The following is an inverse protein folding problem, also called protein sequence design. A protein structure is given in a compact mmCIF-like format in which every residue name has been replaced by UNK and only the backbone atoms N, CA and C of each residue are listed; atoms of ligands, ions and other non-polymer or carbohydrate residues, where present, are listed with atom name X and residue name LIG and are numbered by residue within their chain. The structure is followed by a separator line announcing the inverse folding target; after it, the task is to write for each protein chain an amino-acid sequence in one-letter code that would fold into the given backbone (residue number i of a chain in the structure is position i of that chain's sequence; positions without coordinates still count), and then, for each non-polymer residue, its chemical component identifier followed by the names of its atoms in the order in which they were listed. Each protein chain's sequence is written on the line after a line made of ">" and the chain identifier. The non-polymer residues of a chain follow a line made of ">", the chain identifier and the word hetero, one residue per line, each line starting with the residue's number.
data_IF_991911377270
#
_entry.id   IF_991911377270
#
_cell.length_a   1.000
_cell.length_b   1.000
_cell.length_c   1.000
_cell.angle_alpha   90.00
_cell.angle_beta   90.00
_cell.angle_gamma   90.00
#
_symmetry.space_group_name_H-M   'P 1'
#
loop_
_entity.id
_entity.type
_entity.pdbx_description
1 polymer ?
#
# COMPACT_ATOMS: atom_id res chain seq x y z
N UNK A 1 -14.12 -2.31 -24.90
CA UNK A 1 -13.82 -0.89 -24.11
C UNK A 1 -12.66 -1.72 -22.81
N UNK A 2 -11.40 -1.27 -22.89
CA UNK A 2 -10.36 -1.88 -22.24
C UNK A 2 -10.16 -0.33 -21.57
N UNK A 3 -9.87 -0.30 -20.54
CA UNK A 3 -10.18 0.48 -19.23
C UNK A 3 -8.45 1.10 -19.48
N UNK A 4 -8.45 2.07 -18.95
CA UNK A 4 -6.85 2.60 -19.17
C UNK A 4 -6.04 2.27 -17.96
N UNK A 5 -6.78 1.62 -16.86
CA UNK A 5 -5.95 1.28 -15.79
C UNK A 5 -5.63 -0.34 -16.02
N UNK A 6 -6.16 -1.14 -17.28
CA UNK A 6 -5.86 -2.45 -17.40
C UNK A 6 -4.72 -2.83 -17.44
N UNK A 7 -3.45 -2.44 -18.08
CA UNK A 7 -1.97 -3.34 -17.91
C UNK A 7 -1.50 -2.70 -16.50
N UNK A 8 -2.21 -1.65 -16.03
CA UNK A 8 -1.81 -1.79 -14.42
C UNK A 8 -2.25 -2.59 -13.47
N UNK A 9 -3.44 -2.89 -13.23
CA UNK A 9 -4.30 -3.96 -12.64
C UNK A 9 -3.66 -5.73 -13.46
N UNK A 10 -3.41 -5.33 -14.45
CA UNK A 10 -2.77 -7.20 -14.81
C UNK A 10 -1.22 -7.18 -14.57
N UNK A 11 -0.29 -6.35 -14.42
CA UNK A 11 0.46 -5.85 -14.13
C UNK A 11 0.55 -6.33 -12.58
N UNK A 12 -0.57 -5.78 -11.84
CA UNK A 12 -0.22 -5.87 -10.35
C UNK A 12 -0.66 -7.78 -10.11
N UNK A 13 -1.39 -8.25 -10.63
CA UNK A 13 -1.83 -9.40 -10.35
C UNK A 13 -0.47 -10.67 -10.94
N UNK A 14 0.57 -9.77 -11.52
CA UNK A 14 1.49 -10.92 -11.23
C UNK A 14 2.25 -11.13 -9.90
N UNK A 15 2.27 -10.38 -8.97
CA UNK A 15 2.36 -10.34 -7.49
C UNK A 15 1.32 -11.54 -7.32
N UNK A 16 2.57 -12.68 -5.83
CA UNK A 16 1.55 -13.68 -5.65
C UNK A 16 0.91 -12.78 -4.60
N UNK A 17 -0.60 -13.53 -4.78
CA UNK A 17 -1.50 -13.48 -3.37
C UNK A 17 -2.16 -11.66 -4.22
N UNK A 18 -2.12 -11.36 -4.73
CA UNK A 18 -2.40 -10.26 -5.84
C UNK A 18 -3.91 -10.79 -6.73
N UNK A 19 -5.07 -10.64 -6.46
CA UNK A 19 -6.33 -11.24 -7.10
C UNK A 19 -6.53 -10.09 -7.77
N UNK A 20 -7.66 -10.24 -8.86
CA UNK A 20 -8.38 -8.91 -9.73
C UNK A 20 -9.31 -7.94 -8.58
N UNK A 21 -9.60 -7.88 -7.55
CA UNK A 21 -10.09 -7.44 -6.25
C UNK A 21 -9.49 -6.54 -6.07
N UNK A 22 -8.28 -7.24 -5.32
CA UNK A 22 -6.97 -6.69 -4.76
C UNK A 22 -6.29 -5.29 -5.46
N UNK A 23 -6.43 -5.75 -6.76
CA UNK A 23 -5.44 -4.83 -7.62
C UNK A 23 -6.01 -3.72 -8.25
N UNK A 24 -7.50 -3.76 -8.38
CA UNK A 24 -8.38 -3.19 -8.78
C UNK A 24 -8.55 -2.34 -7.67
N UNK A 25 -8.89 -2.15 -6.73
CA UNK A 25 -8.82 -1.81 -5.37
C UNK A 25 -7.20 -0.52 -5.15
N UNK A 26 -6.13 -1.51 -5.24
CA UNK A 26 -5.22 -0.52 -5.10
C UNK A 26 -4.78 0.75 -6.02
N UNK A 27 -5.15 0.18 -7.35
CA UNK A 27 -5.16 1.49 -8.20
C UNK A 27 -6.68 2.27 -8.34
N UNK A 28 -7.67 2.05 -7.77
CA UNK A 28 -8.21 3.14 -7.09
C UNK A 28 -8.32 3.84 -5.88
N UNK A 29 -7.87 3.36 -4.88
CA UNK A 29 -6.88 3.62 -3.62
C UNK A 29 -5.67 5.04 -3.74
N UNK A 30 -4.51 4.46 -4.52
CA UNK A 30 -3.29 4.61 -5.14
C UNK A 30 -4.06 5.71 -5.94
N UNK A 31 -4.43 5.79 -7.10
CA UNK A 31 -4.51 6.22 -8.11
C UNK A 31 -3.00 6.00 -9.14
N UNK A 32 -2.51 7.44 -9.26
CA UNK A 32 -1.03 7.27 -9.75
C UNK A 32 0.42 6.90 -8.89
N UNK A 33 0.58 5.67 -9.13
CA UNK A 33 1.61 5.20 -8.71
C UNK A 33 3.23 6.35 -8.44
N UNK A 34 3.30 6.97 -9.29
CA UNK A 34 3.81 8.20 -9.86
C UNK A 34 4.17 9.25 -8.73
N UNK A 35 2.98 9.32 -8.14
CA UNK A 35 3.02 10.46 -7.01
C UNK A 35 3.93 10.59 -6.13
N UNK A 36 4.23 9.36 -5.67
CA UNK A 36 5.34 8.78 -4.70
C UNK A 36 6.69 8.93 -5.19
N UNK A 37 7.37 9.77 -4.37
CA UNK A 37 8.86 9.80 -4.99
C UNK A 37 9.67 8.43 -4.81
N UNK A 38 9.43 8.03 -3.15
CA UNK A 38 9.75 6.80 -2.58
C UNK A 38 9.07 5.56 -2.12
N UNK A 39 8.84 4.31 -2.52
CA UNK A 39 8.31 3.71 -1.78
C UNK A 39 7.77 3.21 -0.19
N UNK A 40 9.01 4.21 0.64
CA UNK A 40 8.37 4.29 2.06
C UNK A 40 7.55 5.35 1.77
N UNK A 41 6.84 6.31 1.35
CA UNK A 41 5.76 7.32 1.34
C UNK A 41 4.66 6.54 1.03
N UNK A 42 4.40 5.00 -0.06
CA UNK A 42 3.62 4.47 -0.41
C UNK A 42 2.88 3.82 0.83
N UNK A 43 4.47 2.97 1.33
CA UNK A 43 3.77 2.05 2.62
C UNK A 43 3.54 3.21 3.86
N UNK A 44 4.16 4.23 3.88
CA UNK A 44 3.27 5.31 4.77
C UNK A 44 1.62 5.20 4.58
N UNK A 45 1.45 5.86 3.32
CA UNK A 45 0.22 6.33 3.08
C UNK A 45 -0.66 5.01 2.96
N UNK A 46 -0.26 3.76 2.84
CA UNK A 46 -1.18 2.39 2.96
C UNK A 46 -1.24 2.22 4.76
N UNK A 47 -0.45 3.18 5.60
CA UNK A 47 -0.32 2.95 7.03
C UNK A 47 0.29 1.39 7.47
N UNK A 48 0.86 1.05 6.87
CA UNK A 48 1.72 -0.27 7.07
C UNK A 48 3.49 0.02 7.89
N UNK A 49 3.46 1.50 8.02
CA UNK A 49 4.50 2.04 8.99
C UNK A 49 4.33 2.18 10.44
N UNK A 50 5.44 1.36 11.44
CA UNK A 50 4.77 1.72 12.86
C UNK A 50 5.31 3.37 13.43
N UNK A 51 4.50 3.81 14.31
CA UNK A 51 4.91 4.87 14.87
C UNK A 51 5.96 5.02 15.30
N UNK A 52 6.50 6.39 14.94
CA UNK A 52 8.11 6.16 15.44
C UNK A 52 7.97 8.08 16.11
N UNK A 53 8.83 7.71 17.51
CA UNK A 53 8.97 8.59 18.18
C UNK A 53 10.30 8.66 18.42
N UNK A 54 11.49 9.23 17.77
CA UNK A 54 12.87 9.02 17.57
C UNK A 54 13.16 10.40 17.22
N UNK A 55 14.58 10.81 18.67
CA UNK A 55 15.49 11.56 18.92
C UNK A 55 16.58 11.48 18.67
N UNK A 56 17.37 12.77 18.55
CA UNK A 56 18.95 12.03 18.43
C UNK A 56 19.52 10.82 19.39
N UNK A 57 18.95 10.97 20.50
CA UNK A 57 19.80 10.13 21.66
C UNK A 57 18.95 9.07 21.93
N UNK A 58 17.55 8.94 21.14
CA UNK A 58 16.40 7.72 21.44
C UNK A 58 15.25 7.08 20.44
N UNK A 59 15.72 6.64 20.28
CA UNK A 59 14.68 5.77 19.22
C UNK A 59 13.44 4.83 19.57
N UNK A 60 12.35 5.28 19.74
CA UNK A 60 11.19 4.44 19.83
C UNK A 60 10.25 4.31 18.77
N UNK A 61 9.87 2.90 18.55
CA UNK A 61 8.76 2.69 17.84
C UNK A 61 7.56 1.99 18.05
N UNK A 62 6.69 2.39 17.79
CA UNK A 62 4.93 1.62 18.36
C UNK A 62 4.44 0.87 17.54
N UNK A 63 3.20 0.61 17.64
CA UNK A 63 1.99 0.10 16.94
C UNK A 63 2.18 0.67 16.06
N UNK A 64 1.50 0.24 14.60
CA UNK A 64 0.85 1.10 13.24
C UNK A 64 -0.01 2.23 13.42
N UNK A 65 0.58 2.76 12.48
CA UNK A 65 -0.22 4.26 13.20
C UNK A 65 -1.63 4.89 12.87
N UNK A 66 -2.08 3.55 12.01
CA UNK A 66 -3.63 3.60 11.95
C UNK A 66 -4.45 4.82 11.39
N UNK A 67 -3.25 5.98 10.57
CA UNK A 67 -3.50 6.72 9.57
C UNK A 67 -3.38 7.08 8.85
N UNK A 68 -2.50 5.33 7.71
CA UNK A 68 -2.94 5.50 6.57
C UNK A 68 -4.19 4.81 5.86
N UNK A 69 -4.76 4.78 4.84
CA UNK A 69 -5.46 4.32 4.05
C UNK A 69 -5.93 2.91 4.20
N UNK A 70 -7.15 2.27 4.67
CA UNK A 70 -7.43 1.46 5.27
C UNK A 70 -7.73 0.51 4.52
N UNK A 71 -8.43 0.57 3.25
CA UNK A 71 -8.43 0.35 2.72
C UNK A 71 -7.67 -0.44 1.64
N UNK A 72 -6.14 -0.07 1.20
CA UNK A 72 -5.38 -0.28 1.30
C UNK A 72 -4.62 -1.46 1.82
N UNK A 73 -4.32 -0.96 3.26
CA UNK A 73 -4.08 -1.72 4.53
C UNK A 73 -4.70 -3.35 4.43
N UNK A 74 -5.93 -2.84 4.53
CA UNK A 74 -6.90 -4.60 4.51
C UNK A 74 -6.04 -5.35 3.11
N UNK A 75 -6.58 -4.38 2.40
CA UNK A 75 -6.11 -5.61 0.66
C UNK A 75 -4.63 -6.12 1.17
N UNK A 76 -3.66 -5.33 1.36
CA UNK A 76 -2.15 -5.89 1.47
C UNK A 76 -1.79 -7.43 2.05
N UNK A 77 -2.69 -6.69 3.94
CA UNK A 77 -3.06 -7.91 4.79
C UNK A 77 -3.31 -9.12 4.24
N UNK A 78 -4.52 -9.09 3.37
CA UNK A 78 -5.22 -9.87 2.78
C UNK A 78 -4.32 -11.10 2.04
N UNK A 79 -3.98 -10.18 1.05
CA UNK A 79 -3.28 -11.16 -0.19
C UNK A 79 -1.78 -11.41 0.63
N UNK A 80 -1.25 -11.57 1.60
CA UNK A 80 -0.13 -11.43 2.25
C UNK A 80 -0.46 -13.03 2.91
N UNK A 81 -1.37 -13.77 3.32
CA UNK A 81 -2.11 -15.02 3.49
C UNK A 81 -1.64 -16.06 2.78
N UNK A 82 -1.91 -15.27 1.28
CA UNK A 82 -1.96 -16.29 0.26
C UNK A 82 -0.61 -17.36 -0.06
#
# INVERSE_FOLDING_TARGET
>A
MQSEHAPVIQALQTLRGVAEVTAVTLVAEIGQFSRFINPRQLISYAGLVPKEYSSRSSRWQGSITKIGNVQIRRALVECAWA
#
